data_IF_227784066149
#
_entry.id   IF_227784066149
#
_cell.length_a   1.000
_cell.length_b   1.000
_cell.length_c   1.000
_cell.angle_alpha   90.00
_cell.angle_beta   90.00
_cell.angle_gamma   90.00
#
_symmetry.space_group_name_H-M   'P 1'
#
loop_
_entity.id
_entity.type
_entity.pdbx_description
1 polymer ?
#
# COMPACT_ATOMS: atom_id res chain seq x y z
N UNK A 1 -24.05 -5.89 33.82
CA UNK A 1 -22.12 -5.98 33.23
C UNK A 1 -21.82 -5.91 32.19
N UNK A 2 -22.42 -5.10 30.50
CA UNK A 2 -22.38 -5.78 29.49
C UNK A 2 -21.16 -5.80 29.32
N UNK A 3 -20.29 -7.10 28.91
CA UNK A 3 -18.38 -7.49 28.85
C UNK A 3 -18.48 -6.70 27.47
N UNK A 4 -17.90 -5.92 26.92
CA UNK A 4 -17.24 -5.50 25.73
C UNK A 4 -16.57 -6.39 24.83
N UNK A 5 -16.57 -7.47 24.44
CA UNK A 5 -15.76 -8.00 23.70
C UNK A 5 -14.98 -7.59 22.57
N UNK A 6 -13.87 -7.09 22.94
CA UNK A 6 -13.03 -6.36 22.56
C UNK A 6 -12.63 -7.26 21.00
N UNK A 7 -13.13 -6.88 19.97
CA UNK A 7 -12.47 -8.22 18.62
C UNK A 7 -11.19 -7.83 18.66
N UNK A 8 -9.97 -8.80 18.56
CA UNK A 8 -8.71 -8.93 18.31
C UNK A 8 -8.43 -7.76 17.03
N UNK A 9 -6.86 -7.12 17.58
CA UNK A 9 -6.55 -5.93 16.96
C UNK A 9 -5.88 -6.87 15.30
N UNK A 10 -5.95 -6.82 14.08
CA UNK A 10 -5.52 -7.37 13.00
C UNK A 10 -4.25 -6.55 13.57
N UNK A 11 -2.76 -8.05 13.25
CA UNK A 11 -1.45 -7.35 12.99
C UNK A 11 -1.03 -6.58 11.90
N UNK A 12 -0.40 -5.44 12.45
CA UNK A 12 -0.31 -4.43 11.05
C UNK A 12 0.75 -4.55 10.23
N UNK A 13 0.61 -5.39 9.08
CA UNK A 13 1.84 -5.71 8.41
C UNK A 13 2.22 -4.49 7.74
N UNK A 14 3.67 -4.22 7.34
CA UNK A 14 4.41 -2.92 6.92
C UNK A 14 3.96 -2.55 5.68
N UNK A 15 3.46 -1.48 5.44
CA UNK A 15 3.27 -0.71 4.09
C UNK A 15 4.52 -1.66 2.90
N UNK A 16 3.66 -1.70 1.84
CA UNK A 16 4.21 -2.21 0.93
C UNK A 16 4.76 -0.17 -0.01
N UNK A 17 5.85 -0.73 -0.38
CA UNK A 17 6.44 0.56 -1.43
C UNK A 17 5.64 0.66 -2.70
N UNK A 18 4.98 1.44 -3.29
CA UNK A 18 4.61 1.69 -4.31
C UNK A 18 5.52 1.53 -5.40
N UNK A 19 5.35 0.58 -6.51
CA UNK A 19 6.47 1.07 -7.88
C UNK A 19 6.31 2.33 -8.22
N UNK A 20 7.87 2.87 -8.40
CA UNK A 20 7.49 4.59 -8.92
C UNK A 20 8.78 4.24 -10.61
N UNK A 21 8.81 5.59 -11.32
CA UNK A 21 9.81 5.55 -12.06
C UNK A 21 11.21 6.21 -11.79
N UNK A 22 11.91 5.63 -12.53
CA UNK A 22 13.54 5.55 -12.27
C UNK A 22 13.40 7.42 -12.28
N UNK A 23 14.27 7.71 -11.52
CA UNK A 23 14.41 9.27 -11.61
C UNK A 23 15.05 9.53 -12.90
N UNK A 24 15.77 9.16 -13.56
CA UNK A 24 16.96 9.34 -14.49
C UNK A 24 15.13 9.39 -15.69
N UNK A 25 14.79 8.24 -15.58
CA UNK A 25 13.00 8.46 -16.57
C UNK A 25 12.40 9.73 -16.91
N UNK A 26 11.39 9.65 -15.42
CA UNK A 26 10.74 10.78 -14.77
C UNK A 26 11.21 12.21 -15.16
N UNK A 27 12.63 12.53 -15.49
CA UNK A 27 13.06 14.08 -15.25
C UNK A 27 13.35 14.46 -17.17
N UNK A 28 12.59 13.05 -18.14
CA UNK A 28 12.52 13.16 -19.14
C UNK A 28 11.45 13.47 -19.93
N UNK A 29 10.13 13.07 -18.81
CA UNK A 29 8.78 12.88 -19.44
C UNK A 29 7.54 13.48 -18.25
N UNK A 30 6.70 14.18 -18.95
CA UNK A 30 5.41 14.00 -18.15
C UNK A 30 4.56 13.17 -17.34
N UNK A 31 4.76 11.77 -17.58
CA UNK A 31 4.42 10.60 -17.33
C UNK A 31 4.09 10.43 -15.46
N UNK A 32 2.81 9.97 -15.53
CA UNK A 32 2.81 9.42 -13.63
C UNK A 32 4.24 8.52 -13.01
N UNK A 33 4.75 9.35 -12.03
CA UNK A 33 5.93 8.95 -11.16
C UNK A 33 5.27 7.50 -10.53
N UNK A 34 4.34 7.77 -9.41
CA UNK A 34 3.91 6.00 -9.17
C UNK A 34 3.23 5.43 -9.80
N UNK A 35 3.29 4.40 -10.10
CA UNK A 35 3.09 3.16 -11.04
C UNK A 35 1.52 2.15 -10.62
N UNK A 36 1.80 2.75 -8.85
CA UNK A 36 0.14 1.88 -8.67
C UNK A 36 0.83 0.91 -8.41
N UNK A 37 -0.19 -0.04 -7.20
CA UNK A 37 0.15 -1.41 -6.77
C UNK A 37 0.18 -2.34 -7.60
N UNK A 38 0.27 -3.38 -7.81
CA UNK A 38 -0.26 -4.81 -8.14
C UNK A 38 -1.21 -5.08 -7.76
N UNK A 39 -2.05 -5.96 -8.34
CA UNK A 39 -3.15 -6.58 -7.61
C UNK A 39 -2.93 -7.73 -6.46
N UNK A 40 -2.10 -7.93 -6.21
CA UNK A 40 -1.89 -8.44 -4.98
C UNK A 40 -1.20 -7.94 -3.77
N UNK A 41 -0.58 -6.99 -4.28
CA UNK A 41 0.41 -6.00 -2.98
C UNK A 41 -0.89 -5.09 -2.69
N UNK A 42 -2.31 -4.40 -3.63
CA UNK A 42 -3.44 -4.14 -3.05
C UNK A 42 -4.15 -4.60 -2.22
N UNK A 43 -4.15 -6.13 -2.73
CA UNK A 43 -5.22 -6.97 -1.79
C UNK A 43 -4.30 -7.02 -0.48
N UNK A 44 -3.08 -7.00 -0.67
CA UNK A 44 -2.34 -7.14 0.67
C UNK A 44 -2.83 -6.10 1.75
N UNK A 45 -2.34 -4.73 0.93
CA UNK A 45 -2.79 -3.27 1.64
C UNK A 45 -4.13 -3.24 2.33
N UNK A 46 -5.11 -3.93 1.40
CA UNK A 46 -6.43 -3.62 1.93
C UNK A 46 -6.86 -4.50 3.32
N UNK A 47 -6.27 -5.44 3.54
CA UNK A 47 -6.56 -6.47 4.33
C UNK A 47 -6.26 -6.15 5.72
#
# INVERSE_FOLDING_TARGET
METEEKKPKKEKIPRQPMPEQAPGIRVKNFDEVPLGYSEETAVLEAK
#
